data_IF_019011250126
#
_entry.id   IF_019011250126
#
_cell.length_a   1.000
_cell.length_b   1.000
_cell.length_c   1.000
_cell.angle_alpha   90.00
_cell.angle_beta   90.00
_cell.angle_gamma   90.00
#
_symmetry.space_group_name_H-M   'P 1'
#
loop_
_entity.id
_entity.type
_entity.pdbx_description
1 polymer ?
#
# COMPACT_ATOMS: atom_id res chain seq x y z
N UNK A 1 8.90 -11.71 -2.18
CA UNK A 1 8.85 -11.69 -3.36
C UNK A 1 7.77 -11.00 -4.30
N UNK A 2 8.16 -9.82 -5.01
CA UNK A 2 7.97 -8.88 -5.85
C UNK A 2 8.21 -8.94 -7.27
N UNK A 3 7.79 -8.92 -7.88
CA UNK A 3 8.21 -8.92 -9.91
C UNK A 3 7.12 -7.65 -10.37
N UNK A 4 7.18 -6.90 -11.59
CA UNK A 4 7.15 -6.08 -12.01
C UNK A 4 6.36 -6.63 -13.67
N UNK A 5 5.02 -6.62 -14.05
CA UNK A 5 4.42 -7.07 -15.16
C UNK A 5 4.28 -5.70 -16.32
N UNK A 6 4.80 -5.06 -17.54
CA UNK A 6 4.25 -4.24 -18.85
C UNK A 6 3.27 -4.74 -19.39
N UNK A 7 1.93 -4.42 -19.63
CA UNK A 7 1.00 -4.81 -20.58
C UNK A 7 0.33 -3.48 -21.30
N UNK A 8 0.17 -2.90 -22.41
CA UNK A 8 -0.33 -2.42 -22.72
C UNK A 8 -0.23 -1.05 -22.25
N UNK A 9 0.88 -0.34 -22.14
CA UNK A 9 1.21 0.85 -21.25
C UNK A 9 1.51 1.01 -20.34
N UNK A 10 0.89 -0.13 -19.17
CA UNK A 10 0.53 -0.02 -17.80
C UNK A 10 1.36 -0.66 -17.42
N UNK A 11 2.28 -0.72 -16.06
CA UNK A 11 2.93 -1.63 -14.94
C UNK A 11 1.86 -1.70 -13.94
N UNK A 12 1.86 -3.37 -13.89
CA UNK A 12 1.75 -4.19 -12.98
C UNK A 12 2.83 -4.58 -11.63
N UNK A 13 2.57 -4.46 -10.53
CA UNK A 13 2.98 -5.14 -9.11
C UNK A 13 2.68 -6.49 -8.94
N UNK A 14 3.01 -7.43 -8.79
CA UNK A 14 2.35 -8.87 -8.41
C UNK A 14 3.79 -9.11 -7.29
N UNK A 15 3.11 -9.16 -5.13
CA UNK A 15 3.84 -9.26 -4.17
C UNK A 15 3.14 -10.70 -3.95
N UNK A 16 3.90 -11.91 -3.25
CA UNK A 16 3.77 -12.44 -2.78
C UNK A 16 4.51 -12.40 -1.14
N UNK A 17 3.83 -12.23 -0.21
CA UNK A 17 3.71 -11.87 1.41
C UNK A 17 4.23 -13.44 1.99
N UNK A 18 5.46 -13.95 2.55
CA UNK A 18 5.25 -15.20 3.22
C UNK A 18 4.90 -15.26 4.53
N UNK A 19 4.86 -14.25 5.03
CA UNK A 19 4.12 -14.30 6.54
C UNK A 19 3.03 -12.75 6.37
N UNK A 20 1.94 -12.49 6.84
CA UNK A 20 1.32 -11.48 6.79
C UNK A 20 0.62 -11.48 8.25
N UNK A 21 0.73 -10.38 8.90
CA UNK A 21 0.22 -9.84 9.92
C UNK A 21 -0.96 -8.58 9.29
N UNK A 22 -2.28 -9.60 9.44
CA UNK A 22 -3.52 -9.01 8.67
C UNK A 22 -4.14 -7.24 9.49
N UNK A 23 -3.77 -7.55 10.45
CA UNK A 23 -3.99 -5.72 11.66
C UNK A 23 -3.09 -4.72 10.77
N UNK A 24 -1.58 -5.07 11.86
CA UNK A 24 -0.94 -4.08 11.63
C UNK A 24 0.20 -3.92 10.20
N UNK A 25 0.45 -5.29 10.09
CA UNK A 25 1.65 -5.19 8.83
C UNK A 25 0.98 -4.75 7.47
N UNK A 26 -0.23 -5.61 6.85
CA UNK A 26 -0.88 -5.75 5.30
C UNK A 26 -1.17 -4.81 5.14
N UNK A 27 -1.74 -3.74 5.81
CA UNK A 27 -2.36 -2.01 5.09
C UNK A 27 -0.90 -1.60 5.09
N UNK A 28 0.38 -1.20 5.97
CA UNK A 28 1.09 -0.53 5.14
C UNK A 28 2.22 -1.55 4.10
N UNK A 29 2.32 -2.80 4.41
CA UNK A 29 2.67 -3.37 3.17
C UNK A 29 1.69 -2.82 1.92
N UNK A 30 0.45 -3.39 1.40
CA UNK A 30 -0.30 -2.75 0.41
C UNK A 30 0.16 -0.99 0.13
N UNK A 31 0.45 -0.30 1.04
CA UNK A 31 0.90 1.28 0.98
C UNK A 31 2.42 1.60 -0.10
N UNK A 32 3.26 0.90 0.72
CA UNK A 32 4.62 0.52 0.12
C UNK A 32 4.64 0.58 -1.31
N UNK A 33 4.06 -1.00 -1.43
CA UNK A 33 4.05 -1.86 -2.68
C UNK A 33 3.30 -0.68 -3.81
N UNK A 34 2.49 -0.10 -3.27
CA UNK A 34 1.44 0.42 -4.75
C UNK A 34 2.51 1.74 -4.76
N UNK A 35 3.00 2.29 -3.81
CA UNK A 35 3.72 3.45 -4.05
C UNK A 35 5.30 3.36 -4.87
N UNK A 36 5.72 2.11 -4.86
CA UNK A 36 6.53 1.69 -5.31
C UNK A 36 6.13 1.72 -6.87
N UNK A 37 5.04 0.69 -6.64
CA UNK A 37 4.51 0.55 -8.46
C UNK A 37 4.24 2.10 -9.37
N UNK A 38 3.80 3.35 -8.32
CA UNK A 38 3.46 4.33 -8.82
C UNK A 38 4.85 4.88 -9.19
N UNK A 39 6.12 5.09 -8.49
CA UNK A 39 7.08 5.25 -8.73
C UNK A 39 7.83 5.25 -9.70
N UNK A 40 7.81 3.48 -10.07
CA UNK A 40 8.62 2.94 -10.83
C UNK A 40 7.76 3.27 -12.16
N UNK A 41 6.50 3.03 -12.62
CA UNK A 41 5.73 3.23 -13.61
C UNK A 41 6.13 5.01 -14.18
N UNK A 42 5.78 6.26 -13.07
CA UNK A 42 6.34 7.26 -13.63
C UNK A 42 7.86 7.34 -14.11
N UNK A 43 8.80 6.60 -13.33
CA UNK A 43 10.12 6.47 -14.16
C UNK A 43 10.46 6.04 -15.62
N UNK A 44 9.65 5.02 -15.89
CA UNK A 44 9.58 4.23 -17.04
C UNK A 44 8.45 5.09 -18.05
N UNK A 45 7.90 6.14 -17.77
CA UNK A 45 6.61 6.26 -18.67
C UNK A 45 5.27 5.96 -19.02
N UNK A 46 5.14 4.73 -17.92
CA UNK A 46 3.68 3.83 -18.24
C UNK A 46 2.74 4.25 -17.15
N UNK A 47 1.74 3.99 -17.67
CA UNK A 47 0.31 3.87 -16.60
C UNK A 47 0.42 3.18 -15.73
N UNK A 48 0.15 2.91 -14.55
CA UNK A 48 -0.30 2.17 -13.55
C UNK A 48 -1.52 0.82 -13.64
N UNK A 49 -0.66 0.14 -13.65
CA UNK A 49 -1.71 -1.38 -13.78
C UNK A 49 -2.30 -1.47 -12.47
N UNK A 50 -2.17 -2.89 -11.93
CA UNK A 50 -2.92 -3.67 -11.14
C UNK A 50 -1.49 -3.74 -10.00
N UNK A 51 -1.87 -4.09 -8.84
CA UNK A 51 -1.06 -4.61 -7.50
C UNK A 51 -1.76 -5.84 -7.03
N UNK A 52 -1.24 -6.78 -7.29
CA UNK A 52 -1.79 -8.30 -6.88
C UNK A 52 -0.72 -9.12 -5.72
N UNK A 53 -1.53 -8.63 -4.72
CA UNK A 53 -0.92 -9.40 -3.37
C UNK A 53 -1.56 -10.58 -3.07
N UNK A 54 -0.70 -11.59 -3.03
CA UNK A 54 -0.74 -12.82 -2.84
C UNK A 54 -0.19 -13.09 -1.20
N UNK A 55 -1.03 -13.27 0.01
CA UNK A 55 -0.34 -13.83 0.99
C UNK A 55 -0.78 -15.35 1.22
N UNK A 56 0.93 -15.46 1.86
CA UNK A 56 0.86 -17.11 2.65
C UNK A 56 0.56 -17.42 3.55
N UNK A 57 1.36 -17.48 4.63
CA UNK A 57 0.04 -17.41 6.42
C UNK A 57 -0.06 -15.99 6.46
N UNK A 58 -1.68 -15.25 6.59
CA UNK A 58 -2.06 -14.97 6.91
C UNK A 58 -2.51 -14.88 8.23
N UNK A 59 -2.38 -14.10 9.11
CA UNK A 59 -2.45 -14.31 10.83
C UNK A 59 -3.39 -12.64 10.94
N UNK A 60 -3.98 -13.17 11.98
CA UNK A 60 -4.70 -11.79 12.93
C UNK A 60 -3.89 -12.44 14.14
N UNK A 61 -3.56 -11.76 15.10
CA UNK A 61 -2.93 -12.05 15.92
C UNK A 61 -5.02 -11.72 17.29
N UNK A 62 -4.68 -12.65 17.94
CA UNK A 62 -5.62 -12.67 19.32
C UNK A 62 -5.88 -11.32 20.40
N UNK A 63 -4.71 -10.53 20.08
CA UNK A 63 -4.76 -9.17 20.88
C UNK A 63 -5.48 -8.20 19.69
N UNK A 64 -5.38 -8.07 18.78
CA UNK A 64 -6.14 -7.25 17.72
C UNK A 64 -7.88 -7.84 17.18
N UNK A 65 -7.97 -8.37 17.93
CA UNK A 65 -9.46 -8.67 17.25
C UNK A 65 -10.47 -7.99 17.43
N UNK A 66 -10.39 -7.26 18.77
CA UNK A 66 -11.40 -5.60 19.32
C UNK A 66 -10.58 -5.04 18.28
N UNK A 67 -10.02 -4.35 17.69
CA UNK A 67 -9.56 -3.53 16.77
C UNK A 67 -9.86 -3.91 15.46
N UNK A 68 -9.83 -5.05 15.05
CA UNK A 68 -10.28 -5.51 13.86
C UNK A 68 -11.61 -5.54 13.70
N UNK A 69 -12.49 -5.88 14.64
CA UNK A 69 -13.87 -6.24 14.64
C UNK A 69 -14.54 -4.16 14.98
N UNK A 70 -13.62 -3.06 15.70
CA UNK A 70 -13.55 -1.60 15.59
C UNK A 70 -13.64 -1.30 14.17
N UNK A 71 -12.15 -1.67 13.19
CA UNK A 71 -12.15 -1.42 11.97
C UNK A 71 -13.35 -1.71 11.00
N UNK A 72 -13.66 -2.82 10.95
CA UNK A 72 -15.12 -3.49 10.24
C UNK A 72 -16.37 -2.68 10.63
N UNK A 73 -16.39 -2.11 11.78
CA UNK A 73 -17.60 -1.03 12.40
C UNK A 73 -17.64 0.27 11.90
N UNK A 74 -16.95 0.83 10.65
CA UNK A 74 -16.63 1.80 9.92
C UNK A 74 -17.06 1.95 8.62
N UNK A 75 -17.34 2.80 8.31
CA UNK A 75 -17.74 2.97 7.01
C UNK A 75 -16.51 3.41 5.75
N UNK A 76 -16.07 2.81 5.07
CA UNK A 76 -15.34 3.20 3.90
C UNK A 76 -15.54 4.40 3.71
N UNK A 77 -14.28 5.01 3.28
CA UNK A 77 -13.84 6.91 2.82
C UNK A 77 -13.70 6.76 1.46
N UNK A 78 -14.29 7.73 0.68
CA UNK A 78 -13.87 7.87 -0.72
C UNK A 78 -11.92 7.81 -0.15
N UNK A 79 -11.89 7.06 -1.10
CA UNK A 79 -10.00 7.29 -1.55
C UNK A 79 -9.16 8.32 -2.13
N UNK A 80 -8.03 8.35 -1.68
CA UNK A 80 -7.43 9.50 -1.65
C UNK A 80 -6.57 9.09 -2.89
N UNK A 81 -6.14 10.55 -3.79
CA UNK A 81 -5.22 10.16 -4.78
C UNK A 81 -4.14 10.71 -4.59
N UNK A 82 -2.76 9.57 -4.98
CA UNK A 82 -1.61 10.18 -4.89
C UNK A 82 -1.31 10.93 -5.72
N UNK A 83 -0.51 11.81 -5.49
CA UNK A 83 0.56 13.13 -6.51
C UNK A 83 1.99 12.88 -6.07
N UNK A 84 2.44 12.38 -7.00
CA UNK A 84 4.10 12.39 -7.18
C UNK A 84 4.73 13.66 -7.97
N UNK A 85 5.53 14.52 -7.75
CA UNK A 85 6.10 15.60 -8.26
C UNK A 85 6.90 14.99 -9.69
N UNK A 86 7.60 16.14 -10.47
CA UNK A 86 8.42 15.20 -11.35
C UNK A 86 9.45 15.10 -11.22
N UNK A 87 10.24 13.98 -11.22
CA UNK A 87 11.88 13.78 -10.78
C UNK A 87 12.62 13.82 -12.40
N UNK A 88 13.77 13.59 -12.02
CA UNK A 88 14.42 12.87 -13.19
C UNK A 88 15.29 11.54 -12.95
N UNK A 89 15.18 11.05 -11.66
CA UNK A 89 15.92 9.92 -11.55
C UNK A 89 14.94 9.44 -10.31
N UNK A 90 14.71 8.34 -9.98
CA UNK A 90 14.13 7.80 -8.41
C UNK A 90 14.48 8.11 -7.80
N UNK A 91 15.84 7.51 -7.95
CA UNK A 91 16.95 7.84 -6.81
C UNK A 91 17.01 9.37 -6.05
N UNK A 92 16.39 10.17 -6.40
CA UNK A 92 16.38 11.82 -6.43
C UNK A 92 15.13 11.99 -5.75
N UNK A 93 14.24 11.29 -5.53
CA UNK A 93 12.50 11.62 -5.30
C UNK A 93 13.13 11.75 -3.45
N UNK A 94 12.55 13.06 -2.75
CA UNK A 94 12.21 12.85 -1.42
C UNK A 94 10.87 12.85 -1.28
N UNK A 95 10.60 13.11 -0.12
CA UNK A 95 9.13 12.61 0.80
C UNK A 95 8.34 13.94 0.48
N UNK A 96 8.75 15.17 0.38
CA UNK A 96 8.12 16.15 0.10
C UNK A 96 7.50 16.22 -0.96
N UNK A 97 8.07 15.40 -2.33
CA UNK A 97 7.51 15.73 -3.58
C UNK A 97 6.27 14.30 -3.82
N UNK A 98 5.83 13.72 -2.77
CA UNK A 98 5.15 12.85 -2.90
C UNK A 98 4.18 13.33 -1.64
N UNK A 99 2.94 13.21 -2.36
CA UNK A 99 1.55 13.34 -1.41
C UNK A 99 0.33 12.74 -1.75
N UNK A 100 -0.82 12.60 -0.60
CA UNK A 100 -2.48 11.95 -0.66
C UNK A 100 -2.86 13.61 -0.75
N UNK A 101 -3.99 13.47 -1.70
CA UNK A 101 -5.05 14.34 -2.00
C UNK A 101 -6.07 13.87 -0.78
N UNK A 102 -7.15 14.71 -0.66
CA UNK A 102 -8.51 14.38 -0.23
C UNK A 102 -8.13 13.16 0.82
N UNK A 103 -6.78 12.66 1.86
CA UNK A 103 -6.97 12.23 2.62
C UNK A 103 -7.55 12.47 3.87
N UNK A 104 -8.44 11.61 4.21
CA UNK A 104 -9.30 12.09 5.08
C UNK A 104 -9.45 10.39 6.24
N UNK A 105 -8.78 10.40 7.00
CA UNK A 105 -8.92 8.89 7.76
C UNK A 105 -9.76 9.17 8.97
N UNK A 106 -10.53 7.81 9.46
CA UNK A 106 -10.64 7.69 10.85
C UNK A 106 -9.70 8.08 11.53
N UNK A 107 -10.06 8.16 12.47
CA UNK A 107 -9.05 8.10 13.95
C UNK A 107 -8.17 7.00 14.04
N UNK A 108 -7.34 7.03 14.37
CA UNK A 108 -6.06 5.83 14.61
C UNK A 108 -6.66 4.91 15.61
N UNK A 109 -6.86 3.69 15.13
CA UNK A 109 -6.72 2.21 15.97
C UNK A 109 -5.56 2.12 16.63
N UNK A 110 -5.22 2.09 18.26
CA UNK A 110 -4.10 1.61 18.69
C UNK A 110 -4.11 0.39 18.86
N UNK A 111 -3.28 -0.70 18.67
CA UNK A 111 -2.95 -1.89 19.08
C UNK A 111 -1.72 -2.36 19.28
N UNK A 112 -1.40 -3.22 20.28
CA UNK A 112 -0.44 -3.45 20.80
C UNK A 112 0.76 -4.36 19.75
N UNK A 113 1.65 -4.30 19.90
CA UNK A 113 2.75 -4.95 18.44
C UNK A 113 2.75 -6.72 19.57
N UNK A 114 2.12 -7.55 18.54
CA UNK A 114 2.29 -9.02 19.00
C UNK A 114 3.68 -9.01 18.95
N UNK A 115 4.30 -9.97 20.02
CA UNK A 115 5.63 -10.45 20.23
C UNK A 115 5.58 -11.94 19.96
#
# INVERSE_FOLDING_TARGET
LFQFYVHDGKLSCQLYQRSADVFLGVPFNIASYALLTHLIAKECGLEVGEFVHTLGDAHLYLNHLEAAETLLSREPKPLPQLEIDDFEQLDQVSTDQIRLQAYEPWPTIKAPIAV
#
